data_IF_993001122000
#
_entry.id   IF_993001122000
#
_cell.length_a   1.000
_cell.length_b   1.000
_cell.length_c   1.000
_cell.angle_alpha   90.00
_cell.angle_beta   90.00
_cell.angle_gamma   90.00
#
_symmetry.space_group_name_H-M   'P 1'
#
loop_
_entity.id
_entity.type
_entity.pdbx_description
1 polymer ?
#
# COMPACT_ATOMS: atom_id res chain seq x y z
N UNK A 1 -29.73 12.35 -11.63
CA UNK A 1 -29.64 10.89 -10.82
C UNK A 1 -28.27 11.71 -10.39
N UNK A 2 -28.53 11.36 -8.74
CA UNK A 2 -27.50 11.36 -8.01
C UNK A 2 -25.85 10.50 -7.96
N UNK A 3 -25.05 10.33 -7.70
CA UNK A 3 -24.13 10.03 -8.42
C UNK A 3 -23.19 9.58 -6.98
N UNK A 4 -24.37 8.78 -6.27
CA UNK A 4 -24.18 8.59 -4.68
C UNK A 4 -22.81 8.20 -4.40
N UNK A 5 -22.37 6.94 -5.29
CA UNK A 5 -20.47 6.62 -5.44
C UNK A 5 -19.50 7.32 -4.63
N UNK A 6 -19.66 8.87 -5.68
CA UNK A 6 -18.98 9.81 -5.77
C UNK A 6 -18.16 10.41 -4.15
N UNK A 7 -19.91 10.84 -3.37
CA UNK A 7 -19.95 11.27 -1.93
C UNK A 7 -19.71 12.53 -2.39
N UNK A 8 -19.65 13.31 -2.99
CA UNK A 8 -19.70 14.71 -3.62
C UNK A 8 -19.88 15.51 -2.39
N UNK A 9 -19.19 16.60 -1.62
CA UNK A 9 -19.79 17.38 -0.06
C UNK A 9 -19.35 16.61 1.06
N UNK A 10 -18.48 15.41 0.80
CA UNK A 10 -17.80 15.09 2.24
C UNK A 10 -16.54 15.06 1.74
N UNK A 11 -15.49 15.44 2.93
CA UNK A 11 -14.17 15.39 2.94
C UNK A 11 -13.20 13.98 3.48
N UNK A 12 -14.30 13.32 3.74
CA UNK A 12 -13.69 11.79 3.77
C UNK A 12 -14.80 11.33 3.17
N UNK A 13 -14.15 10.15 1.69
CA UNK A 13 -14.59 9.42 1.29
C UNK A 13 -14.35 7.81 1.14
N UNK A 14 -15.36 6.85 1.09
CA UNK A 14 -14.60 5.64 1.61
C UNK A 14 -15.70 4.55 0.16
N UNK A 15 -14.19 4.04 -0.08
CA UNK A 15 -14.18 2.70 -1.01
C UNK A 15 -14.90 1.36 -0.05
N UNK A 16 -16.01 -1.00 -1.13
CA UNK A 16 -16.51 -1.00 -2.85
C UNK A 16 -15.33 -2.17 -3.58
N UNK A 17 -14.89 -1.98 -3.90
CA UNK A 17 -13.57 -3.16 -4.63
C UNK A 17 -12.75 -2.72 -5.07
N UNK A 18 -12.13 -3.33 -6.18
CA UNK A 18 -11.28 -2.62 -7.31
C UNK A 18 -11.56 -1.35 -8.12
N UNK A 19 -12.92 -1.44 -8.38
CA UNK A 19 -13.07 -0.14 -9.48
C UNK A 19 -13.61 1.46 -9.17
N UNK A 20 -13.71 1.47 -7.80
CA UNK A 20 -13.98 2.79 -7.43
C UNK A 20 -12.55 3.51 -7.27
N UNK A 21 -12.05 2.89 -6.72
CA UNK A 21 -10.22 3.81 -6.10
C UNK A 21 -9.79 4.72 -6.94
N UNK A 22 -10.12 4.14 -8.57
CA UNK A 22 -9.68 5.06 -9.13
C UNK A 22 -10.39 6.54 -9.87
N UNK A 23 -11.92 6.42 -9.80
CA UNK A 23 -12.71 7.48 -9.20
C UNK A 23 -12.36 8.14 -8.38
N UNK A 24 -12.47 7.77 -7.29
CA UNK A 24 -12.26 8.51 -5.94
C UNK A 24 -10.55 9.14 -6.03
N UNK A 25 -9.88 8.69 -5.80
CA UNK A 25 -8.19 8.83 -6.01
C UNK A 25 -8.17 10.01 -7.30
N UNK A 26 -8.77 10.09 -8.57
CA UNK A 26 -8.58 11.34 -9.31
C UNK A 26 -9.87 12.63 -9.23
N UNK A 27 -10.07 12.38 -7.58
CA UNK A 27 -11.08 13.51 -6.67
C UNK A 27 -10.64 13.84 -5.40
N UNK A 28 -9.29 13.23 -5.05
CA UNK A 28 -8.93 13.23 -3.57
C UNK A 28 -7.90 14.06 -3.62
N UNK A 29 -7.40 15.02 -2.58
CA UNK A 29 -6.35 15.24 -2.29
C UNK A 29 -5.45 14.35 -1.68
N UNK A 30 -5.73 13.53 -0.59
CA UNK A 30 -4.73 12.31 -0.38
C UNK A 30 -5.23 10.86 -0.46
N UNK A 31 -5.03 9.69 -0.70
CA UNK A 31 -5.55 8.75 -0.46
C UNK A 31 -4.70 7.90 0.39
N UNK A 32 -5.49 7.60 1.58
CA UNK A 32 -5.19 6.43 2.58
C UNK A 32 -5.47 4.99 2.36
N UNK A 33 -4.63 4.04 2.28
CA UNK A 33 -4.77 2.87 2.14
C UNK A 33 -5.11 2.28 3.57
N UNK A 34 -5.96 0.99 4.07
CA UNK A 34 -6.25 0.43 5.09
C UNK A 34 -6.38 -1.10 5.12
N UNK A 35 -5.03 -1.66 4.84
CA UNK A 35 -4.72 -3.17 4.52
C UNK A 35 -4.36 -3.40 5.47
N UNK A 36 -5.29 -4.02 6.62
CA UNK A 36 -5.08 -4.69 7.47
C UNK A 36 -4.66 -5.77 8.06
N UNK A 37 -5.18 -7.41 6.46
CA UNK A 37 -4.88 -8.17 5.93
C UNK A 37 -3.42 -8.47 5.51
N UNK A 38 -2.34 -7.19 5.45
CA UNK A 38 -1.19 -7.25 6.06
C UNK A 38 -0.30 -6.18 5.68
N UNK A 39 -0.76 -5.82 4.63
CA UNK A 39 0.68 -4.42 3.74
C UNK A 39 0.62 -3.63 4.77
N UNK A 40 -0.67 -2.68 4.95
CA UNK A 40 0.22 -1.59 5.85
C UNK A 40 0.68 -1.78 7.20
N UNK A 41 0.20 -2.75 7.41
CA UNK A 41 0.83 -3.39 9.29
C UNK A 41 2.15 -3.54 8.84
N UNK A 42 2.60 -3.62 7.71
CA UNK A 42 3.94 -4.24 7.37
C UNK A 42 4.98 -2.98 6.95
N UNK A 43 4.48 -2.57 6.45
CA UNK A 43 4.72 -1.09 5.56
C UNK A 43 5.32 -0.31 7.38
N UNK A 44 4.01 -0.30 7.92
CA UNK A 44 4.24 0.71 9.44
C UNK A 44 5.40 0.11 10.21
N UNK A 45 5.90 -1.61 10.11
CA UNK A 45 6.78 -2.08 10.48
C UNK A 45 7.96 -1.53 9.99
N UNK A 46 8.28 -1.73 8.60
CA UNK A 46 9.25 -1.59 8.28
C UNK A 46 10.23 -0.10 8.21
N UNK A 47 9.25 1.32 7.92
CA UNK A 47 9.03 2.71 7.99
C UNK A 47 9.89 2.83 9.29
N UNK A 48 8.87 1.81 10.19
CA UNK A 48 9.28 2.40 11.54
C UNK A 48 11.13 1.81 12.55
N UNK A 49 11.21 0.60 11.27
CA UNK A 49 13.15 0.39 11.46
C UNK A 49 13.65 1.57 10.07
N UNK A 50 13.02 2.38 9.93
CA UNK A 50 13.77 3.37 9.01
C UNK A 50 14.11 2.89 7.08
N UNK A 51 12.92 1.54 6.89
CA UNK A 51 13.44 1.24 5.44
C UNK A 51 12.25 2.13 4.45
N UNK A 52 12.97 2.50 3.93
CA UNK A 52 12.25 3.11 2.56
C UNK A 52 11.38 1.59 2.30
N UNK A 53 10.33 1.32 1.96
CA UNK A 53 8.86 0.67 1.45
C UNK A 53 8.91 0.97 0.00
N UNK A 54 9.10 0.47 -1.16
CA UNK A 54 8.85 0.23 -2.52
C UNK A 54 7.41 -0.21 -2.48
N UNK A 55 5.80 0.00 -2.99
CA UNK A 55 5.55 -1.00 -3.29
C UNK A 55 5.60 -1.76 -4.50
N UNK A 56 4.35 -3.26 -4.82
CA UNK A 56 4.68 -3.66 -5.97
C UNK A 56 3.59 -4.50 -5.87
N UNK A 57 2.98 -4.25 -7.21
CA UNK A 57 1.51 -5.39 -7.52
C UNK A 57 1.77 -6.67 -7.86
N UNK A 58 0.98 -7.62 -7.30
CA UNK A 58 0.93 -8.74 -7.35
C UNK A 58 -0.45 -9.43 -8.48
N UNK A 59 -0.40 -10.35 -9.01
CA UNK A 59 -2.00 -10.91 -9.66
C UNK A 59 -2.65 -11.67 -8.54
N UNK A 60 -4.07 -11.59 -8.39
CA UNK A 60 -4.79 -11.98 -7.85
C UNK A 60 -5.38 -14.08 -7.52
N UNK A 61 -5.93 -13.58 -7.02
CA UNK A 61 -6.66 -15.07 -6.81
C UNK A 61 -6.83 -16.16 -7.93
N UNK A 62 -6.83 -15.75 -9.00
CA UNK A 62 -7.69 -15.82 -10.18
C UNK A 62 -6.77 -15.95 -11.45
N UNK A 63 -5.36 -15.62 -10.96
CA UNK A 63 -4.47 -15.76 -11.99
C UNK A 63 -3.54 -16.71 -11.97
N UNK A 64 -2.95 -16.88 -13.74
CA UNK A 64 -2.36 -18.17 -13.89
C UNK A 64 -1.27 -18.53 -13.07
N UNK A 65 -0.21 -20.12 -13.26
CA UNK A 65 0.61 -19.85 -12.39
C UNK A 65 2.00 -19.03 -13.13
N UNK A 66 1.30 -18.92 -14.76
CA UNK A 66 2.86 -18.04 -15.81
C UNK A 66 2.36 -16.36 -15.63
N UNK A 67 1.47 -16.08 -15.18
CA UNK A 67 1.32 -14.83 -14.94
C UNK A 67 2.08 -14.28 -13.30
N UNK A 68 1.65 -15.67 -12.14
CA UNK A 68 2.29 -14.77 -10.96
C UNK A 68 4.04 -15.31 -11.32
N UNK A 69 4.44 -15.99 -12.01
CA UNK A 69 6.00 -16.06 -12.31
C UNK A 69 6.21 -15.16 -12.95
N UNK A 70 5.52 -14.61 -13.53
CA UNK A 70 6.01 -13.10 -14.70
C UNK A 70 6.55 -11.71 -13.93
N UNK A 71 4.86 -11.77 -12.93
CA UNK A 71 4.97 -10.25 -11.90
C UNK A 71 5.85 -10.72 -10.53
N UNK A 72 6.60 -12.13 -10.70
CA UNK A 72 7.80 -12.50 -9.55
C UNK A 72 9.41 -12.19 -10.25
N UNK A 73 9.12 -12.11 -11.34
CA UNK A 73 10.29 -11.59 -12.37
C UNK A 73 10.54 -10.58 -12.23
N UNK A 74 8.82 -9.47 -12.47
CA UNK A 74 8.90 -8.06 -12.47
C UNK A 74 9.78 -7.51 -11.54
N UNK A 75 9.01 -8.43 -10.41
CA UNK A 75 9.66 -8.15 -8.97
C UNK A 75 10.82 -7.92 -8.61
N UNK A 76 11.83 -8.93 -9.25
CA UNK A 76 13.01 -9.13 -8.78
C UNK A 76 13.69 -8.05 -9.98
N UNK A 77 13.47 -7.85 -10.93
CA UNK A 77 13.39 -7.43 -11.88
C UNK A 77 14.09 -5.42 -11.68
N UNK A 78 12.52 -5.49 -11.13
CA UNK A 78 12.56 -3.52 -10.42
C UNK A 78 13.47 -3.67 -8.76
N UNK A 79 13.43 -4.95 -8.44
CA UNK A 79 13.97 -4.26 -6.82
C UNK A 79 15.64 -4.18 -6.91
N UNK A 80 16.19 -4.94 -7.95
CA UNK A 80 17.37 -4.73 -8.56
C UNK A 80 17.55 -3.25 -9.19
N UNK A 81 16.88 -2.54 -9.96
CA UNK A 81 16.58 -1.79 -10.90
C UNK A 81 16.85 -0.63 -9.45
N UNK A 82 16.02 -0.56 -8.61
CA UNK A 82 15.97 0.35 -7.57
C UNK A 82 17.02 0.23 -6.32
N UNK A 83 17.77 -0.53 -6.44
CA UNK A 83 18.75 -0.69 -5.49
C UNK A 83 18.55 -1.06 -4.29
N UNK A 84 17.81 -1.75 -4.12
CA UNK A 84 16.53 -2.78 -3.32
C UNK A 84 16.56 -4.39 -2.67
N UNK A 85 16.01 -4.18 -1.55
CA UNK A 85 16.00 -5.88 -1.39
C UNK A 85 14.17 -6.17 -1.57
N UNK A 86 14.35 -7.38 -1.64
CA UNK A 86 12.65 -8.15 -2.51
C UNK A 86 12.24 -8.85 -1.59
N UNK A 87 11.24 -8.57 -0.50
CA UNK A 87 9.89 -9.48 0.22
C UNK A 87 9.40 -10.37 -0.47
N UNK A 88 9.38 -11.42 -0.44
CA UNK A 88 9.27 -12.85 -0.69
C UNK A 88 7.55 -13.27 0.37
N UNK A 89 7.16 -14.08 -0.57
CA UNK A 89 5.89 -14.79 -0.21
C UNK A 89 6.11 -15.72 1.40
N UNK A 90 5.23 -15.63 2.57
CA UNK A 90 5.73 -16.24 3.37
C UNK A 90 5.98 -17.26 3.91
N UNK A 91 6.06 -18.39 2.82
CA UNK A 91 6.35 -19.81 2.40
C UNK A 91 7.77 -20.05 2.21
N UNK A 92 8.26 -18.75 1.26
CA UNK A 92 9.40 -18.99 0.55
C UNK A 92 11.05 -17.93 1.03
N UNK A 93 10.41 -17.50 2.37
CA UNK A 93 11.30 -16.89 3.42
C UNK A 93 12.35 -17.78 4.02
N UNK A 94 13.46 -17.56 3.75
CA UNK A 94 15.09 -18.52 4.06
C UNK A 94 15.65 -16.87 5.12
N UNK A 95 17.40 -17.36 5.48
CA UNK A 95 17.73 -16.19 6.05
C UNK A 95 18.92 -15.73 5.07
N UNK A 96 18.67 -16.16 3.70
CA UNK A 96 19.37 -15.17 2.75
C UNK A 96 18.14 -14.10 2.02
N UNK A 97 16.61 -14.39 1.92
CA UNK A 97 15.61 -13.80 2.05
C UNK A 97 14.40 -13.69 2.92
N UNK A 98 14.88 -12.91 4.42
CA UNK A 98 14.22 -13.14 5.62
C UNK A 98 13.14 -12.16 5.29
N UNK A 99 12.69 -10.93 4.44
CA UNK A 99 11.64 -10.33 4.62
C UNK A 99 10.43 -10.93 3.93
N UNK A 100 9.55 -10.24 4.43
CA UNK A 100 8.28 -10.78 4.08
C UNK A 100 6.88 -9.97 4.31
N UNK A 101 5.75 -10.14 3.53
CA UNK A 101 4.52 -9.05 4.39
C UNK A 101 4.08 -9.90 5.53
N UNK A 102 4.96 -10.59 6.55
CA UNK A 102 4.50 -10.95 7.86
C UNK A 102 5.26 -9.55 8.79
N UNK A 103 4.66 -9.10 9.59
CA UNK A 103 5.11 -8.05 10.59
C UNK A 103 6.12 -8.54 11.31
N UNK A 104 5.89 -9.54 12.01
CA UNK A 104 6.69 -10.69 12.61
C UNK A 104 8.45 -10.79 11.94
N UNK A 105 8.13 -11.07 10.73
CA UNK A 105 9.55 -11.44 9.63
C UNK A 105 9.99 -9.87 9.61
N UNK A 106 9.47 -8.73 9.48
CA UNK A 106 9.79 -7.70 9.17
C UNK A 106 10.78 -7.09 10.79
N UNK A 107 10.25 -7.86 12.02
CA UNK A 107 10.73 -7.22 13.35
C UNK A 107 11.68 -7.75 13.00
N UNK A 108 12.31 -9.26 12.78
CA UNK A 108 13.33 -9.49 13.27
C UNK A 108 14.06 -10.08 12.24
N UNK A 109 14.45 -9.35 11.04
CA UNK A 109 14.91 -9.66 9.92
C UNK A 109 16.15 -8.47 9.86
N UNK A 110 17.14 -8.60 9.39
CA UNK A 110 18.20 -7.84 9.25
C UNK A 110 17.60 -6.05 8.76
N UNK A 111 18.48 -4.94 8.83
CA UNK A 111 18.13 -3.72 8.62
C UNK A 111 18.03 -3.88 6.86
N UNK A 112 17.43 -2.74 6.32
CA UNK A 112 17.46 -2.56 4.62
C UNK A 112 17.11 -1.17 4.30
N UNK A 113 17.78 -0.52 3.95
CA UNK A 113 17.70 1.05 3.59
C UNK A 113 16.28 0.68 2.35
N UNK A 114 16.75 -0.01 1.54
CA UNK A 114 15.29 -0.15 0.47
C UNK A 114 14.96 -1.70 0.42
N UNK A 115 13.70 -1.94 0.01
CA UNK A 115 12.30 -3.23 0.42
C UNK A 115 11.44 -2.97 -0.75
N UNK A 116 11.43 -3.85 -1.89
CA UNK A 116 10.43 -3.56 -2.79
C UNK A 116 9.30 -4.61 -1.60
N UNK A 117 8.00 -3.90 -1.36
CA UNK A 117 6.85 -4.97 -0.87
C UNK A 117 5.85 -5.51 -1.27
N UNK A 118 6.09 -6.80 -2.80
CA UNK A 118 4.80 -7.13 -2.88
C UNK A 118 3.64 -7.37 -2.28
N UNK A 119 2.44 -7.13 -2.87
CA UNK A 119 1.11 -7.36 -2.19
C UNK A 119 0.05 -7.48 -3.54
N UNK A 120 -0.93 -8.26 -2.96
CA UNK A 120 -2.29 -8.74 -4.33
C UNK A 120 -3.19 -7.55 -4.24
N UNK A 121 -3.30 -6.84 -3.11
CA UNK A 121 -4.18 -5.59 -2.17
C UNK A 121 -3.63 -4.25 -2.12
N UNK A 122 -2.98 -4.16 -1.21
CA UNK A 122 -2.52 -2.85 -0.62
C UNK A 122 -1.39 -2.16 -1.33
N UNK A 123 -0.35 -2.71 -1.94
CA UNK A 123 0.79 -2.56 -2.88
C UNK A 123 -0.13 -2.24 -4.26
N UNK A 124 -0.79 -2.81 -4.31
CA UNK A 124 -1.45 -2.54 -5.84
C UNK A 124 -2.11 -1.15 -5.93
N UNK A 125 -3.10 -1.18 -5.03
CA UNK A 125 -3.46 0.59 -4.72
C UNK A 125 -2.49 1.47 -5.13
N UNK A 126 -1.30 1.30 -4.01
CA UNK A 126 -0.30 1.98 -3.65
C UNK A 126 0.36 2.50 -5.17
N UNK A 127 0.63 1.46 -6.39
CA UNK A 127 0.96 1.40 -7.73
C UNK A 127 0.41 2.23 -8.39
N UNK A 128 -0.86 1.99 -8.21
CA UNK A 128 -1.50 2.01 -9.01
C UNK A 128 -2.15 3.79 -9.19
N UNK A 129 -1.68 4.59 -7.70
CA UNK A 129 -2.29 5.71 -7.37
C UNK A 129 -1.48 6.93 -8.88
N UNK A 130 -2.58 7.96 -8.90
CA UNK A 130 -2.04 8.46 -9.98
C UNK A 130 -0.67 9.86 -9.30
N UNK A 131 -0.29 9.88 -10.61
CA UNK A 131 1.10 10.70 -9.89
C UNK A 131 0.36 12.19 -9.73
N UNK A 132 0.94 12.84 -8.33
CA UNK A 132 0.75 13.99 -7.70
C UNK A 132 -0.18 13.30 -6.76
N UNK A 133 -1.18 12.34 -6.38
CA UNK A 133 -1.84 11.78 -5.30
C UNK A 133 -0.80 11.38 -4.37
N UNK A 134 -1.71 12.20 -2.76
CA UNK A 134 -0.38 11.94 -2.24
C UNK A 134 -0.84 10.67 -1.57
N UNK A 135 -0.16 9.57 -1.26
CA UNK A 135 -0.57 8.06 -0.93
C UNK A 135 -0.33 7.79 0.67
N UNK A 136 -1.07 7.38 1.67
CA UNK A 136 -0.40 7.53 2.99
C UNK A 136 -1.23 5.67 3.74
N UNK A 137 -0.10 5.02 4.06
CA UNK A 137 -0.78 3.90 4.54
C UNK A 137 -0.53 3.83 5.75
N UNK A 138 -2.25 3.09 6.50
CA UNK A 138 -2.73 3.47 7.66
C UNK A 138 -2.89 2.21 8.05
N UNK A 139 -3.10 2.08 9.48
CA UNK A 139 -3.31 0.34 10.05
C UNK A 139 -3.54 0.95 11.61
N UNK A 140 -3.94 0.00 12.37
CA UNK A 140 -4.06 0.02 13.70
C UNK A 140 -3.17 0.63 14.75
N UNK A 141 -2.32 0.47 14.23
CA UNK A 141 -0.39 0.80 15.18
C UNK A 141 -0.26 2.32 14.63
N UNK A 142 -0.87 3.14 13.56
CA UNK A 142 -0.49 4.37 13.25
C UNK A 142 -1.89 5.17 12.78
N UNK A 143 -2.73 4.77 13.24
CA UNK A 143 -4.07 5.60 13.36
C UNK A 143 -4.23 7.14 13.35
N UNK A 144 -3.87 7.13 15.03
CA UNK A 144 -3.86 8.41 15.59
C UNK A 144 -2.74 9.18 14.86
N UNK A 145 -1.61 8.97 14.32
CA UNK A 145 -0.41 9.40 13.84
C UNK A 145 -1.07 10.17 12.51
N UNK A 146 -1.59 8.87 11.89
CA UNK A 146 -2.05 9.45 10.86
C UNK A 146 -3.15 10.40 10.43
N UNK A 147 -3.91 10.46 11.39
CA UNK A 147 -5.17 11.55 11.48
C UNK A 147 -4.45 12.70 12.10
N UNK A 148 -3.93 12.67 12.97
CA UNK A 148 -2.97 14.19 13.30
C UNK A 148 -2.28 14.37 12.36
N UNK A 149 -1.66 13.89 11.10
CA UNK A 149 -0.99 13.96 10.03
C UNK A 149 -1.93 14.61 8.83
N UNK A 150 -3.36 14.22 9.19
CA UNK A 150 -3.98 14.35 7.88
C UNK A 150 -4.48 15.93 8.60
N UNK A 151 -4.88 16.03 9.54
CA UNK A 151 -5.71 17.14 10.07
C UNK A 151 -5.11 18.47 9.92
N UNK A 152 -3.25 18.03 10.68
CA UNK A 152 -2.67 19.14 10.27
C UNK A 152 -1.90 19.94 9.14
N UNK A 153 -2.45 19.65 8.10
CA UNK A 153 -2.06 19.40 6.38
C UNK A 153 -3.72 20.05 5.98
N UNK A 154 -4.92 20.30 6.70
CA UNK A 154 -5.88 20.49 5.77
C UNK A 154 -6.98 19.29 5.55
N UNK A 155 -6.03 17.68 5.41
CA UNK A 155 -6.68 17.44 4.78
C UNK A 155 -8.09 16.67 5.69
N UNK A 156 -9.18 15.82 4.96
CA UNK A 156 -10.42 15.91 5.80
C UNK A 156 -11.37 16.90 5.67
N UNK A 157 -11.29 17.84 4.64
CA UNK A 157 -12.51 18.65 4.09
C UNK A 157 -12.96 18.34 3.19
N UNK A 158 -14.49 19.16 2.43
CA UNK A 158 -14.91 19.05 1.14
C UNK A 158 -13.72 19.38 0.30
N UNK A 159 -12.41 20.27 0.42
CA UNK A 159 -11.72 21.08 -0.35
C UNK A 159 -10.89 19.82 -0.17
N UNK A 160 -10.46 19.27 0.52
CA UNK A 160 -8.95 18.89 0.73
C UNK A 160 -9.61 16.98 1.25
N UNK A 161 -10.49 16.58 0.21
CA UNK A 161 -10.79 15.06 0.20
C UNK A 161 -10.13 14.30 0.47
N UNK A 162 -10.33 13.05 1.52
CA UNK A 162 -9.27 11.80 1.62
C UNK A 162 -10.20 10.95 1.18
N UNK A 163 -9.40 9.94 0.25
CA UNK A 163 -10.02 9.06 0.15
C UNK A 163 -9.82 7.51 1.19
N UNK A 164 -10.54 6.93 1.56
CA UNK A 164 -10.05 5.72 1.95
C UNK A 164 -10.43 4.50 2.06
N UNK A 165 -9.43 3.53 1.68
CA UNK A 165 -9.80 2.07 0.92
C UNK A 165 -9.56 1.10 2.05
N UNK A 166 -9.97 -0.03 2.09
CA UNK A 166 -9.90 -0.89 2.82
C UNK A 166 -9.20 -2.11 2.04
N UNK A 167 -8.05 -2.89 2.90
CA UNK A 167 -7.28 -4.13 1.21
C UNK A 167 -8.39 -5.71 2.17
#
# INVERSE_FOLDING_TARGET
MGDWAAQSGSGIRFEWGPAGAGRLAAQAACLVIVDVLTFTTAVSVAVQQGTRVLPFWLPGGHATAAERSAAERAAKVYAQQSGARLAVARHAVTPATPWSLSPAHLRSAPFVVRLVLPSTNGAAIAAAAPPGVRVVAACLRNVTAVGGWLTARGYGTPEQPVAARRG
#
